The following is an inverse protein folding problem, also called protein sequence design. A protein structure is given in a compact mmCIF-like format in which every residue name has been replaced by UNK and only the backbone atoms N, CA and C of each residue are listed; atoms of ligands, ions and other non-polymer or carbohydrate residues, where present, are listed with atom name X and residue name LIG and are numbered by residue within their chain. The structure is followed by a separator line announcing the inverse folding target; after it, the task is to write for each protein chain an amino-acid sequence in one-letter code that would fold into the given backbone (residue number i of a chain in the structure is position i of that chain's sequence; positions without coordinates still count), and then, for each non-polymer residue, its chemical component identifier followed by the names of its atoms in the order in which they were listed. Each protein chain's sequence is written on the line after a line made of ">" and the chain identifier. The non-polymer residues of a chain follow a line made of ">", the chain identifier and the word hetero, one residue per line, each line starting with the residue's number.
data_IF_695082284597
#
_entry.id   IF_695082284597
#
_cell.length_a   1.000
_cell.length_b   1.000
_cell.length_c   1.000
_cell.angle_alpha   90.00
_cell.angle_beta   90.00
_cell.angle_gamma   90.00
#
_symmetry.space_group_name_H-M   'P 1'
#
loop_
_entity.id
_entity.type
_entity.pdbx_description
1 polymer ?
#
# COMPACT_ATOMS: atom_id res chain seq x y z
N UNK A 1 -5.18 43.44 -33.77
CA UNK A 1 -4.59 42.47 -33.58
C UNK A 1 -4.52 42.13 -32.26
N UNK A 2 -3.64 42.93 -31.52
CA UNK A 2 -2.89 42.98 -30.04
C UNK A 2 -4.25 42.64 -29.22
N UNK A 3 -5.58 43.54 -28.87
CA UNK A 3 -6.00 43.17 -28.28
C UNK A 3 -7.10 41.84 -28.41
N UNK A 4 -7.24 40.95 -29.29
CA UNK A 4 -7.37 39.89 -29.68
C UNK A 4 -6.90 38.65 -29.01
N UNK A 5 -5.14 39.38 -28.84
CA UNK A 5 -4.40 38.14 -29.01
C UNK A 5 -4.26 38.25 -27.06
N UNK A 6 -5.05 39.13 -26.56
CA UNK A 6 -5.02 39.31 -24.66
C UNK A 6 -6.09 38.47 -24.51
N UNK A 7 -7.54 38.78 -24.90
CA UNK A 7 -8.70 37.76 -25.28
C UNK A 7 -8.47 36.15 -25.33
N UNK A 8 -7.65 35.96 -25.79
CA UNK A 8 -7.58 34.37 -25.94
C UNK A 8 -6.32 34.14 -24.79
N UNK A 9 -5.29 34.74 -24.13
CA UNK A 9 -4.51 34.36 -23.40
C UNK A 9 -5.54 34.53 -22.01
N UNK A 10 -6.19 35.26 -22.06
CA UNK A 10 -7.12 35.40 -20.82
C UNK A 10 -8.14 33.95 -20.62
N UNK A 11 -8.56 33.10 -22.10
CA UNK A 11 -9.34 32.23 -21.74
C UNK A 11 -8.90 31.14 -22.00
N UNK A 12 -7.49 31.21 -22.43
CA UNK A 12 -6.59 29.63 -21.64
C UNK A 12 -6.03 29.95 -20.59
N UNK A 13 -6.05 30.50 -20.21
CA UNK A 13 -5.18 30.55 -18.43
C UNK A 13 -6.93 29.93 -17.58
N UNK A 14 -8.08 30.17 -18.13
CA UNK A 14 -9.29 30.20 -17.17
C UNK A 14 -9.23 28.55 -17.33
N UNK A 15 -8.54 27.88 -18.40
CA UNK A 15 -9.08 26.16 -18.57
C UNK A 15 -8.06 25.69 -17.61
N UNK A 16 -7.15 25.69 -17.91
CA UNK A 16 -5.70 25.55 -16.84
C UNK A 16 -6.45 25.08 -15.10
N UNK A 17 -6.95 26.25 -14.95
CA UNK A 17 -7.38 25.97 -13.32
C UNK A 17 -8.25 25.06 -13.00
N UNK A 18 -9.07 24.51 -13.54
CA UNK A 18 -10.15 23.58 -13.68
C UNK A 18 -9.80 21.91 -13.65
N UNK A 19 -8.47 21.76 -13.71
CA UNK A 19 -7.48 20.46 -14.27
C UNK A 19 -7.33 20.17 -12.63
N UNK A 20 -6.77 21.11 -11.65
CA UNK A 20 -6.47 20.29 -10.04
C UNK A 20 -7.74 20.03 -9.09
N UNK A 21 -7.61 18.76 -8.31
CA UNK A 21 -7.92 18.65 -7.36
C UNK A 21 -9.24 17.61 -7.68
N UNK A 22 -9.55 16.79 -8.07
CA UNK A 22 -10.77 15.67 -7.90
C UNK A 22 -9.22 14.25 -7.42
N UNK A 23 -9.20 14.39 -6.18
CA UNK A 23 -8.66 12.83 -5.69
C UNK A 23 -9.66 12.14 -5.50
N UNK A 24 -9.38 10.84 -7.06
CA UNK A 24 -10.57 10.26 -6.77
C UNK A 24 -10.81 9.50 -5.46
N UNK A 25 -12.25 9.85 -4.87
CA UNK A 25 -12.90 9.36 -3.37
C UNK A 25 -12.39 7.34 -3.73
N UNK A 26 -12.01 6.92 -2.68
CA UNK A 26 -11.44 5.48 -2.42
C UNK A 26 -12.77 4.95 -2.34
N UNK A 27 -12.67 3.96 -3.28
CA UNK A 27 -13.48 2.64 -3.45
C UNK A 27 -13.36 1.62 -2.40
N UNK A 28 -14.49 1.11 -1.44
CA UNK A 28 -14.11 -0.10 -0.42
C UNK A 28 -14.90 -1.22 -0.90
N UNK A 29 -14.06 -2.07 -0.74
CA UNK A 29 -14.57 -3.52 -1.01
C UNK A 29 -15.90 -3.66 0.03
N UNK A 30 -16.98 -4.28 -0.06
CA UNK A 30 -18.03 -4.09 1.04
C UNK A 30 -17.97 -5.37 1.94
N UNK A 31 -18.44 -5.32 3.07
CA UNK A 31 -18.36 -7.21 3.75
C UNK A 31 -19.31 -7.76 3.21
N UNK A 32 -18.58 -8.94 3.36
CA UNK A 32 -18.76 -9.93 2.57
C UNK A 32 -17.81 -11.37 1.93
N UNK A 33 -18.49 -12.41 0.96
CA UNK A 33 -17.46 -13.37 1.05
C UNK A 33 -16.46 -13.01 0.03
N UNK A 34 -16.24 -12.11 -0.84
CA UNK A 34 -15.23 -11.68 -1.64
C UNK A 34 -14.24 -10.92 -1.15
N UNK A 35 -14.85 -9.97 -0.06
CA UNK A 35 -14.06 -9.29 0.74
C UNK A 35 -13.03 -10.35 1.69
N UNK A 36 -14.03 -11.09 2.64
CA UNK A 36 -13.77 -12.21 3.62
C UNK A 36 -12.44 -13.06 2.52
N UNK A 37 -12.91 -13.46 0.98
CA UNK A 37 -11.52 -13.97 0.61
C UNK A 37 -10.48 -13.26 0.22
N UNK A 38 -10.34 -12.14 -0.43
CA UNK A 38 -9.20 -11.20 -0.03
C UNK A 38 -8.50 -11.09 0.91
N UNK A 39 -9.36 -10.84 1.94
CA UNK A 39 -8.67 -10.85 4.01
C UNK A 39 -8.11 -11.99 3.96
N UNK A 40 -8.62 -12.98 3.92
CA UNK A 40 -8.08 -14.62 4.14
C UNK A 40 -6.19 -14.23 3.54
N UNK A 41 -6.06 -14.05 2.33
CA UNK A 41 -5.06 -13.84 1.66
C UNK A 41 -3.95 -12.73 2.10
N UNK A 42 -4.37 -11.60 2.64
CA UNK A 42 -3.36 -10.42 2.72
C UNK A 42 -3.33 -10.55 4.42
N UNK A 43 -3.86 -11.60 5.10
CA UNK A 43 -3.82 -12.32 6.63
C UNK A 43 -2.70 -13.00 6.70
N UNK A 44 -2.12 -14.06 5.48
CA UNK A 44 -0.81 -14.80 5.65
C UNK A 44 0.07 -13.74 5.41
N UNK A 45 -0.13 -12.87 4.49
CA UNK A 45 0.64 -11.74 4.05
C UNK A 45 1.10 -11.06 4.66
N UNK A 46 0.54 -10.21 5.46
CA UNK A 46 0.79 -9.31 7.01
C UNK A 46 1.60 -10.47 8.19
N UNK A 47 0.74 -11.06 8.32
CA UNK A 47 1.74 -11.77 9.37
C UNK A 47 3.05 -12.42 8.61
N UNK A 48 3.66 -12.81 7.78
CA UNK A 48 4.81 -13.43 7.08
C UNK A 48 5.75 -11.82 6.96
N UNK A 49 5.22 -11.11 6.30
CA UNK A 49 5.84 -9.57 6.56
C UNK A 49 6.12 -9.40 7.38
N UNK A 50 5.33 -9.51 8.96
CA UNK A 50 5.89 -9.15 10.22
C UNK A 50 7.15 -10.12 10.70
N UNK A 51 6.34 -11.28 10.69
CA UNK A 51 7.53 -12.58 11.13
C UNK A 51 9.11 -12.36 10.44
N UNK A 52 9.01 -12.53 9.03
CA UNK A 52 10.13 -12.02 8.25
C UNK A 52 10.98 -10.76 9.33
N UNK A 53 10.12 -9.58 9.49
CA UNK A 53 10.71 -8.33 9.75
C UNK A 53 11.81 -8.88 11.26
N UNK A 54 10.83 -8.99 11.81
CA UNK A 54 10.58 -9.46 13.24
C UNK A 54 12.20 -10.67 13.74
N UNK A 55 11.98 -11.59 12.44
CA UNK A 55 13.25 -12.43 12.86
C UNK A 55 14.26 -12.40 11.38
N UNK A 56 14.23 -11.26 11.29
CA UNK A 56 15.19 -10.89 10.05
C UNK A 56 15.15 -11.87 8.94
N UNK A 57 14.12 -12.44 8.74
CA UNK A 57 13.71 -13.65 7.41
C UNK A 57 13.77 -13.01 5.97
N UNK A 58 14.89 -12.51 5.49
CA UNK A 58 14.45 -12.14 4.48
C UNK A 58 13.15 -13.01 3.44
N UNK A 59 13.35 -14.59 3.41
CA UNK A 59 12.16 -15.43 2.45
C UNK A 59 11.22 -15.78 3.10
N UNK A 60 11.19 -15.01 4.47
CA UNK A 60 9.34 -15.27 5.14
C UNK A 60 8.83 -13.88 4.41
N UNK A 61 9.83 -12.79 4.86
CA UNK A 61 9.05 -11.33 4.14
C UNK A 61 9.18 -11.20 2.71
N UNK A 62 9.41 -11.79 2.23
CA UNK A 62 9.64 -11.71 0.24
C UNK A 62 8.71 -13.26 -0.03
N UNK A 63 8.10 -13.65 0.66
CA UNK A 63 7.70 -14.89 0.20
C UNK A 63 6.52 -14.75 -0.84
N UNK A 64 5.11 -13.61 -0.72
CA UNK A 64 4.67 -13.43 -1.11
C UNK A 64 4.88 -12.20 -2.83
N UNK A 65 5.96 -12.06 -2.28
CA UNK A 65 6.23 -10.51 -3.75
C UNK A 65 6.57 -11.07 -4.34
N UNK A 66 5.50 -10.49 -5.67
CA UNK A 66 5.43 -10.40 -6.95
C UNK A 66 7.02 -9.99 -7.58
N UNK A 67 7.43 -10.90 -8.86
CA UNK A 67 8.63 -10.70 -9.41
C UNK A 67 9.14 -9.57 -10.19
N UNK A 68 8.37 -8.32 -9.41
CA UNK A 68 8.44 -7.04 -9.64
C UNK A 68 9.31 -6.55 -8.38
N UNK A 69 8.30 -6.66 -7.24
CA UNK A 69 8.96 -6.53 -5.99
C UNK A 69 9.89 -6.94 -5.60
N UNK A 70 10.07 -8.49 -5.90
CA UNK A 70 11.51 -9.13 -5.83
C UNK A 70 12.79 -8.55 -6.36
N UNK A 71 12.50 -7.92 -7.24
CA UNK A 71 13.52 -7.23 -7.98
C UNK A 71 13.60 -5.95 -7.61
N UNK A 72 12.57 -4.85 -6.65
CA UNK A 72 13.21 -3.98 -6.02
C UNK A 72 13.25 -3.49 -4.91
N UNK A 73 13.34 -4.88 -3.77
CA UNK A 73 13.54 -5.04 -2.24
C UNK A 73 14.32 -5.83 -2.18
N UNK A 74 15.82 -5.98 -2.28
CA UNK A 74 16.45 -7.14 -2.21
C UNK A 74 16.84 -7.40 -0.43
N UNK A 75 17.39 -8.56 -0.65
CA UNK A 75 18.29 -8.86 0.88
C UNK A 75 19.02 -7.74 1.44
N UNK A 76 19.90 -6.85 0.39
CA UNK A 76 20.66 -5.84 1.06
C UNK A 76 19.84 -4.26 1.56
N UNK A 77 18.61 -4.46 1.52
CA UNK A 77 17.71 -3.16 1.91
C UNK A 77 17.35 -3.67 3.32
N UNK A 78 17.11 -5.19 3.52
CA UNK A 78 17.00 -5.14 5.02
C UNK A 78 16.84 -5.08 6.42
N UNK A 79 18.56 -4.44 6.12
CA UNK A 79 18.78 -3.57 7.23
C UNK A 79 18.36 -2.44 7.27
N UNK A 80 17.94 -1.82 6.27
CA UNK A 80 17.22 -0.70 6.56
C UNK A 80 15.85 -0.98 7.19
N UNK A 81 15.03 -1.59 6.36
CA UNK A 81 14.19 -2.21 7.39
C UNK A 81 14.18 -2.88 8.65
N UNK A 82 14.97 -3.39 9.33
CA UNK A 82 15.07 -4.06 10.39
C UNK A 82 15.15 -2.58 11.27
N UNK A 83 16.82 -1.70 10.87
CA UNK A 83 16.88 -0.43 11.46
C UNK A 83 15.16 0.97 11.56
N UNK A 84 14.61 0.64 10.93
CA UNK A 84 13.47 0.74 11.36
C UNK A 84 12.11 0.69 12.70
N UNK A 85 12.52 -0.68 12.07
CA UNK A 85 11.38 -1.56 13.24
C UNK A 85 11.86 -2.62 14.44
N UNK A 86 13.18 -2.26 14.16
CA UNK A 86 14.25 -2.77 15.77
C UNK A 86 13.80 -2.24 16.51
N UNK A 87 14.03 -0.61 17.09
CA UNK A 87 13.35 0.38 17.85
C UNK A 87 11.89 0.49 18.41
N UNK A 88 11.31 -0.44 17.54
CA UNK A 88 9.38 -0.61 18.03
C UNK A 88 9.15 -1.70 18.93
N UNK A 89 9.97 -2.22 19.47
CA UNK A 89 9.81 -3.59 19.75
C UNK A 89 8.76 -4.86 19.14
N UNK A 90 8.45 -5.75 19.62
CA UNK A 90 7.38 -7.03 19.30
C UNK A 90 6.47 -6.35 19.06
N UNK A 91 5.45 -6.72 17.52
CA UNK A 91 4.26 -6.70 17.05
C UNK A 91 3.74 -7.31 18.41
N UNK A 92 2.33 -6.82 18.96
CA UNK A 92 1.31 -7.22 19.99
C UNK A 92 -0.46 -7.15 19.68
N UNK A 93 -0.57 -6.61 17.96
CA UNK A 93 -2.08 -6.70 17.37
C UNK A 93 -1.82 -6.63 16.20
N UNK A 94 -2.61 -7.35 15.35
CA UNK A 94 -2.66 -7.20 14.01
C UNK A 94 -4.39 -7.04 13.48
N UNK A 95 -4.93 -5.78 13.04
CA UNK A 95 -6.39 -5.34 13.05
C UNK A 95 -6.38 -4.79 11.25
N UNK A 96 -7.14 -5.57 10.39
CA UNK A 96 -7.96 -4.63 9.15
C UNK A 96 -8.73 -3.73 9.03
N UNK A 97 -8.19 -2.88 9.09
CA UNK A 97 -9.01 -1.48 8.68
C UNK A 97 -9.92 -1.23 7.48
N UNK A 98 -9.30 -1.91 6.34
CA UNK A 98 -10.06 -1.28 5.22
C UNK A 98 -9.46 -2.24 4.13
N UNK A 99 -10.16 -2.89 2.99
CA UNK A 99 -9.85 -3.14 1.94
C UNK A 99 -10.63 -2.26 0.95
N UNK A 100 -9.41 -1.34 0.23
CA UNK A 100 -9.58 -0.62 -0.77
C UNK A 100 -9.68 -1.56 -2.34
N UNK A 101 -10.80 -1.29 -3.43
CA UNK A 101 -10.84 -1.52 -5.03
C UNK A 101 -9.64 -0.23 -5.20
N UNK A 102 -8.58 -0.59 -5.92
CA UNK A 102 -7.56 0.27 -6.56
C UNK A 102 -7.40 -0.35 -7.52
N UNK A 103 -8.67 -0.66 -8.71
CA UNK A 103 -8.24 -0.75 -10.21
C UNK A 103 -8.17 -2.46 -9.97
N UNK A 104 -6.81 -2.63 -10.87
CA UNK A 104 -6.14 -4.24 -11.04
C UNK A 104 -5.78 -4.69 -10.12
N UNK A 105 -5.98 -3.88 -8.79
CA UNK A 105 -5.45 -4.41 -7.60
C UNK A 105 -6.45 -4.10 -6.29
N UNK A 106 -5.98 -4.67 -5.22
CA UNK A 106 -7.09 -4.69 -3.98
C UNK A 106 -5.83 -3.92 -2.70
N UNK A 107 -5.71 -3.29 -2.17
CA UNK A 107 -5.03 -2.27 -0.72
C UNK A 107 -5.66 -2.97 0.37
N UNK A 108 -5.22 -3.85 1.12
CA UNK A 108 -5.68 -4.04 2.42
C UNK A 108 -4.24 -2.93 3.14
N UNK A 109 -5.02 -2.88 4.20
CA UNK A 109 -4.34 -1.66 5.65
C UNK A 109 -4.69 -2.28 6.76
N UNK A 110 -3.68 -2.66 7.19
CA UNK A 110 -3.16 -3.14 8.56
C UNK A 110 -2.83 -2.61 9.83
N UNK A 111 -3.56 -2.00 10.78
CA UNK A 111 -3.00 -1.44 11.91
C UNK A 111 -2.24 -2.81 12.78
N UNK A 112 -0.88 -2.35 12.30
CA UNK A 112 0.31 -2.98 12.93
C UNK A 112 0.51 -2.46 14.57
N UNK A 113 -0.02 -3.11 15.73
CA UNK A 113 0.81 -2.11 17.09
C UNK A 113 1.82 -2.38 17.53
N UNK A 114 3.03 -2.27 17.45
CA UNK A 114 4.09 -2.68 18.31
C UNK A 114 4.26 -2.22 19.82
N UNK A 115 5.58 -2.79 20.48
CA UNK A 115 4.76 -2.43 22.02
C UNK A 115 5.50 -0.68 21.79
N UNK A 116 5.83 0.02 21.43
CA UNK A 116 6.20 1.49 21.27
C UNK A 116 5.57 2.24 20.11
N UNK A 117 4.94 1.64 19.29
CA UNK A 117 4.13 2.51 18.31
C UNK A 117 3.23 1.65 17.02
N UNK A 118 2.54 2.68 16.88
CA UNK A 118 1.62 1.90 15.51
C UNK A 118 1.65 2.07 14.30
N UNK A 119 1.93 0.98 13.14
CA UNK A 119 2.63 1.77 12.10
C UNK A 119 1.20 0.93 11.42
N UNK A 120 1.02 1.42 9.94
CA UNK A 120 -0.10 0.73 9.33
C UNK A 120 1.02 0.16 8.16
N UNK A 121 -0.01 -0.94 7.80
CA UNK A 121 0.93 -1.63 6.21
C UNK A 121 -0.10 -1.63 5.61
N UNK A 122 0.07 -0.80 4.40
CA UNK A 122 -0.72 -1.21 3.73
C UNK A 122 0.07 -2.29 2.20
N UNK A 123 -0.66 -3.48 2.14
CA UNK A 123 -0.46 -4.55 1.21
C UNK A 123 -1.32 -4.61 0.05
N UNK A 124 -0.53 -3.85 -1.00
CA UNK A 124 -1.13 -3.79 -2.84
C UNK A 124 -1.17 -5.56 -2.82
N UNK A 125 -2.28 -6.38 -3.62
CA UNK A 125 -2.28 -7.49 -4.71
C UNK A 125 -3.05 -7.40 -5.64
N UNK A 126 -2.69 -8.42 -6.33
CA UNK A 126 -3.48 -8.30 -7.84
C UNK A 126 -4.90 -8.92 -7.66
N UNK A 127 -5.45 -8.25 -8.17
CA UNK A 127 -7.35 -8.86 -8.33
C UNK A 127 -6.93 -10.05 -8.53
N UNK A 128 -6.49 -10.45 -9.65
CA UNK A 128 -6.20 -12.03 -10.63
C UNK A 128 -5.61 -12.97 -9.41
N UNK A 129 -4.84 -12.70 -8.64
CA UNK A 129 -4.06 -13.44 -7.45
C UNK A 129 -4.20 -12.65 -5.94
N UNK A 130 -5.09 -12.80 -5.50
CA UNK A 130 -4.76 -11.92 -3.85
C UNK A 130 -3.77 -12.76 -3.26
N UNK A 131 -2.64 -13.49 -3.46
CA UNK A 131 -2.16 -14.16 -3.02
C UNK A 131 -0.18 -13.33 -3.50
N UNK A 132 -0.56 -12.56 -3.62
CA UNK A 132 0.71 -12.29 -4.70
C UNK A 132 0.56 -10.56 -4.68
N UNK A 133 1.75 -10.49 -3.76
CA UNK A 133 1.77 -8.53 -3.69
C UNK A 133 2.70 -8.17 -4.34
N UNK A 134 2.16 -6.92 -4.68
CA UNK A 134 2.77 -6.32 -5.73
C UNK A 134 3.04 -4.60 -5.02
N UNK A 135 2.20 -4.00 -3.98
CA UNK A 135 3.06 -3.12 -3.19
C UNK A 135 2.88 -3.19 -1.68
N UNK A 136 4.12 -2.51 -0.53
CA UNK A 136 3.88 -2.01 0.20
C UNK A 136 4.31 -0.91 0.76
N UNK A 137 3.63 0.06 1.57
CA UNK A 137 4.09 0.67 2.48
C UNK A 137 3.85 0.85 3.51
N UNK A 138 4.26 1.46 4.31
CA UNK A 138 4.62 1.77 6.28
C UNK A 138 4.29 3.02 6.27
N UNK A 139 3.00 3.24 6.96
CA UNK A 139 2.00 4.72 7.03
C UNK A 139 2.28 5.28 8.49
#
# INVERSE_FOLDING_TARGET
>A
MRTRLIFIVSLISAIILSACSAQPTPVYVAEGPDRDAIVAKTDVIVNDLISGIENKNYETFSSHFSEVMLNSIKTADMDKIYATFDPLGKSESVELISVQDAGDYYAARYKVTFEKKVVIFRIVVEKADPGVQSGLWFE
#
